data_IF_145100545850
#
_entry.id   IF_145100545850
#
_cell.length_a   1.000
_cell.length_b   1.000
_cell.length_c   1.000
_cell.angle_alpha   90.00
_cell.angle_beta   90.00
_cell.angle_gamma   90.00
#
_symmetry.space_group_name_H-M   'P 1'
#
loop_
_entity.id
_entity.type
_entity.pdbx_description
1 polymer ?
#
# COMPACT_ATOMS: atom_id res chain seq x y z
N UNK A 1 -18.78 -56.60 19.15
CA UNK A 1 -17.89 -55.61 19.60
C UNK A 1 -16.94 -55.38 18.44
N UNK A 2 -15.59 -54.58 19.52
CA UNK A 2 -14.71 -54.44 17.67
C UNK A 2 -13.35 -54.58 18.61
N UNK A 3 -12.65 -55.70 17.74
CA UNK A 3 -11.24 -55.55 18.06
C UNK A 3 -10.48 -54.28 18.47
N UNK A 4 -8.97 -54.58 19.11
CA UNK A 4 -8.44 -53.56 19.03
C UNK A 4 -7.85 -52.59 17.32
N UNK A 5 -7.60 -53.81 16.60
CA UNK A 5 -7.30 -53.36 15.13
C UNK A 5 -8.38 -52.82 13.95
N UNK A 6 -9.82 -53.29 14.78
CA UNK A 6 -10.86 -52.48 14.26
C UNK A 6 -11.44 -51.60 14.92
N UNK A 7 -11.30 -51.26 16.08
CA UNK A 7 -11.21 -49.88 16.67
C UNK A 7 -10.24 -48.69 16.64
N UNK A 8 -8.77 -49.07 16.27
CA UNK A 8 -7.99 -48.33 15.78
C UNK A 8 -7.98 -47.34 14.38
N UNK A 9 -8.65 -48.60 13.32
CA UNK A 9 -9.15 -48.04 12.14
C UNK A 9 -9.91 -47.41 12.04
N UNK A 10 -11.05 -47.54 12.83
CA UNK A 10 -12.71 -46.68 12.83
C UNK A 10 -12.60 -45.66 13.52
N UNK A 11 -11.41 -45.24 14.44
CA UNK A 11 -11.31 -43.94 15.47
C UNK A 11 -10.21 -43.02 15.07
N UNK A 12 -9.62 -44.00 13.89
CA UNK A 12 -8.75 -42.95 13.62
C UNK A 12 -7.18 -42.41 14.75
N UNK A 13 -7.13 -43.62 16.16
CA UNK A 13 -6.35 -44.07 16.74
C UNK A 13 -5.28 -45.41 16.27
N UNK A 14 -3.85 -45.20 16.97
CA UNK A 14 -3.32 -45.88 16.58
C UNK A 14 -3.61 -46.95 17.80
N UNK A 15 -3.50 -48.39 17.26
CA UNK A 15 -3.20 -49.77 18.11
C UNK A 15 -2.84 -49.20 19.62
N UNK A 16 -1.50 -48.61 18.72
CA UNK A 16 -0.15 -48.07 20.41
C UNK A 16 -1.31 -47.17 21.15
N UNK A 17 -1.38 -46.40 20.35
CA UNK A 17 -2.10 -44.89 21.04
C UNK A 17 -3.59 -45.57 22.39
N UNK A 18 -3.91 -46.59 21.56
CA UNK A 18 -5.30 -46.92 22.13
C UNK A 18 -5.02 -47.69 23.53
N UNK A 19 -3.70 -48.49 23.36
CA UNK A 19 -2.83 -49.08 24.81
C UNK A 19 -2.40 -48.01 25.66
N UNK A 20 -1.92 -47.06 25.08
CA UNK A 20 -1.55 -46.02 25.90
C UNK A 20 -2.53 -44.93 26.84
N UNK A 21 -3.99 -45.02 25.86
CA UNK A 21 -5.04 -44.62 26.79
C UNK A 21 -6.07 -45.11 27.71
N UNK A 22 -5.77 -46.53 27.60
CA UNK A 22 -6.15 -47.35 28.54
C UNK A 22 -5.29 -47.53 29.92
N UNK A 23 -3.48 -47.26 29.54
CA UNK A 23 -2.93 -47.52 30.75
C UNK A 23 -2.77 -46.46 31.42
N UNK A 24 -3.42 -45.08 30.76
CA UNK A 24 -3.52 -43.15 31.47
C UNK A 24 -4.68 -43.56 31.97
N UNK A 25 -5.48 -44.30 31.75
CA UNK A 25 -6.88 -44.10 32.72
C UNK A 25 -7.51 -42.85 31.71
N UNK A 26 -7.42 -43.21 30.51
CA UNK A 26 -8.09 -41.81 29.67
C UNK A 26 -9.71 -42.53 28.86
N UNK A 27 -8.94 -43.70 28.51
CA UNK A 27 -10.19 -44.76 27.30
C UNK A 27 -9.66 -46.13 27.38
N UNK A 28 -10.53 -46.79 27.73
CA UNK A 28 -9.96 -48.61 28.12
C UNK A 28 -10.70 -49.36 27.35
N UNK A 29 -10.84 -50.40 27.10
CA UNK A 29 -11.71 -51.73 26.93
C UNK A 29 -12.59 -51.91 27.31
N UNK A 30 -13.90 -51.89 26.85
CA UNK A 30 -15.30 -52.75 27.29
C UNK A 30 -14.80 -54.07 28.40
N UNK A 31 -13.86 -54.77 27.50
CA UNK A 31 -13.77 -56.08 28.01
C UNK A 31 -12.05 -56.57 27.68
N UNK A 32 -11.55 -57.31 28.72
CA UNK A 32 -10.33 -57.70 28.32
C UNK A 32 -10.47 -59.18 28.55
N UNK A 33 -9.98 -60.60 27.44
CA UNK A 33 -10.34 -61.30 27.62
C UNK A 33 -8.73 -61.96 28.75
N UNK A 34 -9.61 -62.81 30.09
CA UNK A 34 -8.40 -63.14 30.99
C UNK A 34 -7.20 -64.12 30.81
N UNK A 35 -7.81 -65.18 29.41
CA UNK A 35 -6.80 -65.97 29.36
C UNK A 35 -5.50 -65.49 27.90
N UNK A 36 -5.75 -64.57 27.14
CA UNK A 36 -5.60 -64.27 26.00
C UNK A 36 -4.56 -62.46 26.33
N UNK A 37 -5.46 -61.87 27.86
CA UNK A 37 -5.20 -60.01 27.48
C UNK A 37 -5.64 -59.37 26.29
N UNK A 38 -6.61 -59.89 25.38
CA UNK A 38 -6.91 -59.47 24.47
C UNK A 38 -8.32 -58.55 24.51
N UNK A 39 -8.19 -56.93 23.90
CA UNK A 39 -9.35 -55.79 23.99
C UNK A 39 -10.21 -55.82 23.38
N UNK A 40 -11.15 -55.81 24.00
CA UNK A 40 -12.57 -55.58 23.05
C UNK A 40 -13.26 -54.29 23.26
N UNK A 41 -13.50 -53.54 22.72
CA UNK A 41 -14.10 -52.30 22.73
C UNK A 41 -15.91 -52.42 21.95
N UNK A 42 -16.81 -51.80 23.19
CA UNK A 42 -18.31 -51.59 22.37
C UNK A 42 -18.54 -50.88 21.85
N UNK A 43 -19.71 -51.15 20.98
CA UNK A 43 -19.67 -50.14 19.91
C UNK A 43 -19.99 -48.65 19.55
N UNK A 44 -20.76 -48.43 21.18
CA UNK A 44 -21.05 -46.53 21.51
C UNK A 44 -19.82 -46.44 21.83
N UNK A 45 -18.50 -47.25 22.41
CA UNK A 45 -17.22 -46.53 22.98
C UNK A 45 -16.38 -45.73 21.47
N UNK A 46 -17.03 -46.12 19.97
CA UNK A 46 -16.33 -45.47 18.89
C UNK A 46 -16.27 -43.82 18.86
N UNK A 47 -17.82 -43.40 19.60
CA UNK A 47 -18.07 -42.05 19.46
C UNK A 47 -17.03 -41.12 20.53
N UNK A 48 -16.35 -41.75 21.65
CA UNK A 48 -15.87 -41.38 22.64
C UNK A 48 -14.35 -41.63 21.86
N UNK A 49 -13.50 -42.72 21.47
CA UNK A 49 -12.35 -42.88 20.61
C UNK A 49 -12.81 -41.90 19.68
N UNK A 50 -13.33 -41.15 18.79
CA UNK A 50 -13.40 -39.70 18.02
C UNK A 50 -13.35 -39.27 18.24
N UNK A 51 -13.90 -38.58 19.88
CA UNK A 51 -14.11 -37.24 20.26
C UNK A 51 -12.62 -37.47 21.24
N UNK A 52 -11.82 -38.06 21.11
CA UNK A 52 -10.70 -38.33 22.27
C UNK A 52 -9.31 -38.19 21.16
N UNK A 53 -9.76 -39.02 19.70
CA UNK A 53 -9.01 -38.18 18.73
C UNK A 53 -8.91 -37.10 17.84
N UNK A 54 -9.68 -36.11 18.17
CA UNK A 54 -9.96 -34.92 17.79
C UNK A 54 -9.66 -33.89 18.99
N UNK A 55 -9.65 -34.40 20.50
CA UNK A 55 -9.21 -33.46 21.19
C UNK A 55 -7.72 -33.67 21.32
N UNK A 56 -7.47 -34.51 20.72
CA UNK A 56 -6.00 -34.88 20.68
C UNK A 56 -5.10 -33.99 19.51
N UNK A 57 -5.77 -33.56 18.77
CA UNK A 57 -5.51 -33.26 17.09
C UNK A 57 -5.41 -31.49 17.50
N UNK A 58 -6.20 -31.05 18.58
CA UNK A 58 -6.07 -29.96 18.77
C UNK A 58 -5.18 -29.74 20.12
N UNK A 59 -4.60 -30.46 20.61
CA UNK A 59 -3.46 -30.62 21.70
C UNK A 59 -3.97 -30.30 23.39
N UNK A 60 -5.32 -30.80 23.51
CA UNK A 60 -6.07 -30.82 24.44
C UNK A 60 -5.13 -31.91 25.52
N UNK A 61 -4.82 -31.88 26.67
CA UNK A 61 -4.27 -32.10 27.90
C UNK A 61 -5.14 -33.66 28.17
N UNK A 62 -4.11 -34.63 28.61
CA UNK A 62 -5.06 -35.43 28.85
C UNK A 62 -5.86 -35.52 29.93
N UNK A 63 -5.65 -34.92 31.10
CA UNK A 63 -6.17 -34.23 32.29
C UNK A 63 -7.72 -33.64 31.92
N UNK A 64 -7.50 -33.19 30.92
CA UNK A 64 -9.06 -32.31 30.66
C UNK A 64 -9.56 -32.89 29.52
N UNK A 65 -9.17 -34.14 28.87
CA UNK A 65 -9.80 -35.20 27.84
C UNK A 65 -10.97 -36.17 28.96
N UNK A 66 -10.27 -36.66 30.15
CA UNK A 66 -10.87 -37.09 31.09
C UNK A 66 -12.12 -36.56 31.50
N UNK A 67 -12.07 -34.89 32.11
CA UNK A 67 -13.40 -34.38 32.13
C UNK A 67 -14.15 -34.38 31.02
N UNK A 68 -13.45 -34.43 29.58
CA UNK A 68 -14.43 -33.90 28.67
C UNK A 68 -15.36 -35.29 28.34
N UNK A 69 -14.80 -36.68 28.65
CA UNK A 69 -15.39 -38.07 28.53
C UNK A 69 -15.90 -38.77 29.30
N UNK A 70 -15.68 -38.61 30.59
CA UNK A 70 -16.68 -38.56 31.78
C UNK A 70 -17.16 -37.78 32.32
N UNK A 71 -17.29 -36.21 32.54
CA UNK A 71 -18.07 -35.08 32.67
C UNK A 71 -19.58 -35.53 32.01
N UNK A 72 -20.51 -34.63 33.00
CA UNK A 72 -21.87 -34.26 32.27
C UNK A 72 -21.77 -32.69 30.94
N UNK A 73 -22.32 -32.91 29.91
CA UNK A 73 -22.50 -31.80 29.25
C UNK A 73 -22.00 -30.19 29.22
N UNK A 74 -21.88 -30.49 30.58
CA UNK A 74 -21.65 -28.45 30.53
C UNK A 74 -20.19 -28.91 31.40
N UNK A 75 -19.84 -29.96 32.31
CA UNK A 75 -17.94 -30.05 32.55
C UNK A 75 -17.58 -30.35 31.11
N UNK A 76 -17.67 -30.86 30.17
CA UNK A 76 -17.48 -30.99 28.90
C UNK A 76 -17.22 -29.70 27.84
N UNK A 77 -18.42 -28.94 28.02
CA UNK A 77 -18.02 -27.60 27.57
C UNK A 77 -17.26 -26.71 27.81
N UNK A 78 -17.01 -26.31 29.17
CA UNK A 78 -16.55 -25.75 30.06
C UNK A 78 -14.80 -26.02 29.51
N UNK A 79 -14.40 -27.41 29.85
CA UNK A 79 -13.33 -28.26 29.62
C UNK A 79 -12.84 -27.26 28.19
N UNK A 80 -13.59 -27.62 27.16
CA UNK A 80 -13.45 -27.47 25.71
C UNK A 80 -13.15 -26.10 25.48
N UNK A 81 -13.83 -24.94 26.04
CA UNK A 81 -13.74 -23.17 25.82
C UNK A 81 -13.01 -23.09 26.43
N UNK A 82 -12.39 -23.61 28.00
CA UNK A 82 -10.96 -23.30 28.33
C UNK A 82 -9.99 -23.54 27.87
N UNK A 83 -10.05 -24.68 26.84
CA UNK A 83 -9.20 -24.98 26.25
C UNK A 83 -9.22 -24.39 24.96
N UNK A 84 -9.99 -23.69 24.32
CA UNK A 84 -10.09 -22.83 23.13
C UNK A 84 -9.09 -21.51 23.51
N UNK A 85 -9.97 -20.76 24.98
CA UNK A 85 -9.21 -20.04 24.96
C UNK A 85 -7.66 -19.73 25.15
N UNK A 86 -7.37 -20.99 25.73
CA UNK A 86 -6.19 -21.02 26.02
C UNK A 86 -4.95 -20.69 24.48
N UNK A 87 -5.59 -21.40 23.64
CA UNK A 87 -5.47 -21.53 22.32
C UNK A 87 -5.08 -20.10 21.57
N UNK A 88 -6.20 -19.66 21.82
CA UNK A 88 -6.45 -17.98 21.25
C UNK A 88 -5.36 -17.37 21.82
N UNK A 89 -5.45 -17.23 23.29
CA UNK A 89 -3.87 -16.43 23.83
C UNK A 89 -2.68 -16.90 23.49
N UNK A 90 -2.42 -18.32 23.58
CA UNK A 90 -0.92 -18.70 22.98
C UNK A 90 -1.01 -18.18 21.06
N UNK A 91 -2.36 -18.14 20.64
CA UNK A 91 -1.95 -17.62 18.87
C UNK A 91 -1.57 -15.85 18.97
N UNK A 92 -2.08 -15.88 20.51
CA UNK A 92 -1.99 -14.25 20.05
C UNK A 92 -0.89 -13.92 20.59
N UNK A 93 0.07 -14.51 21.59
CA UNK A 93 1.02 -14.14 21.84
C UNK A 93 2.34 -14.48 21.30
N UNK A 94 2.12 -15.89 20.23
CA UNK A 94 2.75 -16.21 19.01
C UNK A 94 2.61 -14.61 17.88
N UNK A 95 2.14 -14.12 17.47
CA UNK A 95 1.64 -13.40 16.59
C UNK A 95 2.37 -12.03 17.30
N UNK A 96 2.35 -11.88 18.66
CA UNK A 96 2.88 -10.61 19.04
C UNK A 96 4.80 -11.18 18.83
N UNK A 97 4.67 -12.18 19.44
CA UNK A 97 6.25 -12.17 19.00
C UNK A 97 7.05 -12.38 17.78
N UNK A 98 6.35 -13.16 17.05
CA UNK A 98 6.37 -12.98 15.49
C UNK A 98 6.44 -11.76 14.75
N UNK A 99 5.66 -10.85 15.06
CA UNK A 99 5.41 -9.09 14.80
C UNK A 99 6.72 -8.19 15.40
N UNK A 100 7.53 -8.68 16.88
CA UNK A 100 7.97 -8.35 17.32
C UNK A 100 9.57 -8.91 16.52
N UNK A 101 9.77 -9.97 15.86
CA UNK A 101 11.15 -10.42 15.26
C UNK A 101 10.50 -10.19 13.85
N UNK A 102 9.71 -9.78 13.35
CA UNK A 102 9.29 -8.94 11.93
C UNK A 102 9.96 -7.62 12.41
N UNK A 103 9.53 -6.99 13.05
CA UNK A 103 10.43 -5.59 13.00
C UNK A 103 11.99 -5.72 13.45
N UNK A 104 12.38 -6.34 14.39
CA UNK A 104 13.60 -6.58 14.29
C UNK A 104 14.50 -6.90 13.14
N UNK A 105 13.98 -7.99 12.58
CA UNK A 105 14.58 -8.38 10.74
C UNK A 105 14.34 -7.12 10.21
N UNK A 106 13.10 -6.11 9.91
CA UNK A 106 12.94 -5.28 9.23
C UNK A 106 14.36 -4.22 10.29
N UNK A 107 14.34 -3.75 11.12
CA UNK A 107 15.17 -3.07 11.54
C UNK A 107 16.79 -3.32 11.28
N UNK A 108 17.02 -4.86 10.98
CA UNK A 108 18.44 -5.08 10.61
C UNK A 108 18.19 -5.20 9.27
N UNK A 109 17.39 -5.50 8.52
CA UNK A 109 17.35 -5.26 7.22
C UNK A 109 17.68 -3.92 6.59
N UNK A 110 16.84 -2.83 7.14
CA UNK A 110 16.95 -1.31 7.22
C UNK A 110 18.20 -1.13 7.69
N UNK A 111 19.24 -1.35 8.46
CA UNK A 111 20.82 -1.49 8.61
C UNK A 111 21.41 -2.09 7.74
N UNK A 112 21.69 -3.02 6.76
CA UNK A 112 22.42 -3.11 5.51
C UNK A 112 21.98 -3.09 4.11
N UNK A 113 21.50 -2.08 3.72
CA UNK A 113 21.16 -2.25 2.67
C UNK A 113 21.04 -0.30 1.74
N UNK A 114 22.77 0.44 2.24
CA UNK A 114 22.77 2.09 2.10
C UNK A 114 22.17 2.30 0.55
N UNK A 115 21.68 2.61 0.15
CA UNK A 115 21.50 2.68 -1.56
C UNK A 115 21.83 4.22 -1.73
N UNK A 116 23.30 4.35 -2.30
CA UNK A 116 23.88 5.33 -3.29
C UNK A 116 23.62 5.64 -4.98
N UNK A 117 22.85 6.58 -5.15
CA UNK A 117 22.94 7.07 -6.09
C UNK A 117 23.34 8.10 -6.59
N UNK A 118 23.91 8.60 -8.30
CA UNK A 118 24.34 9.57 -8.47
C UNK A 118 22.87 9.86 -9.48
N UNK A 119 23.06 11.08 -9.94
CA UNK A 119 21.48 11.83 -10.91
C UNK A 119 22.19 13.15 -11.50
N UNK A 120 21.97 13.22 -12.69
CA UNK A 120 22.51 15.07 -13.13
C UNK A 120 21.61 15.86 -12.42
N UNK A 121 21.93 16.83 -11.58
CA UNK A 121 21.17 18.02 -10.42
C UNK A 121 20.36 18.79 -11.27
N UNK A 122 20.67 19.48 -12.86
CA UNK A 122 19.70 19.67 -12.93
C UNK A 122 18.51 18.68 -13.58
N UNK A 123 18.50 18.07 -13.85
CA UNK A 123 17.46 17.04 -14.00
C UNK A 123 16.92 16.42 -12.88
N UNK A 124 17.67 15.88 -11.52
CA UNK A 124 16.57 16.34 -10.66
C UNK A 124 16.15 17.47 -10.01
N UNK A 125 16.76 18.89 -10.50
CA UNK A 125 15.80 19.91 -10.18
C UNK A 125 14.40 19.93 -10.89
N UNK A 126 14.94 19.79 -12.43
CA UNK A 126 14.10 19.49 -13.49
C UNK A 126 12.44 18.89 -12.93
N UNK A 127 13.07 17.72 -12.51
CA UNK A 127 11.74 16.54 -12.10
C UNK A 127 11.04 16.94 -10.56
N UNK A 128 12.32 17.29 -9.37
CA UNK A 128 11.23 18.11 -7.94
C UNK A 128 10.39 19.14 -8.26
N UNK A 129 10.57 20.22 -9.73
CA UNK A 129 9.95 21.01 -9.77
C UNK A 129 8.75 20.67 -10.17
N UNK A 130 8.74 19.69 -11.04
CA UNK A 130 7.70 18.92 -11.91
C UNK A 130 6.80 18.44 -11.09
N UNK A 131 6.87 18.39 -9.82
CA UNK A 131 5.99 17.13 -8.94
C UNK A 131 5.67 18.04 -7.50
N UNK A 132 6.25 18.45 -6.88
CA UNK A 132 6.42 19.30 -5.81
C UNK A 132 5.11 19.94 -5.27
N UNK A 133 4.30 20.93 -6.72
CA UNK A 133 3.15 21.73 -6.17
C UNK A 133 2.33 20.87 -6.15
N UNK A 134 2.23 19.18 -6.25
CA UNK A 134 1.29 18.23 -6.04
C UNK A 134 1.17 17.84 -4.73
N UNK A 135 2.53 18.09 -4.07
CA UNK A 135 2.46 17.41 -2.71
C UNK A 135 1.67 18.46 -1.31
N UNK A 136 0.96 17.61 -0.53
CA UNK A 136 0.17 18.70 0.37
C UNK A 136 0.42 18.65 1.60
N UNK A 137 1.47 19.90 2.22
CA UNK A 137 2.31 19.36 3.08
C UNK A 137 1.37 19.99 4.26
N UNK A 138 0.92 18.92 5.62
CA UNK A 138 -0.37 19.31 6.17
C UNK A 138 -1.26 18.61 6.01
N UNK A 139 -1.75 17.94 5.08
CA UNK A 139 -2.83 17.20 4.93
C UNK A 139 -3.20 16.38 5.94
N UNK A 140 -3.97 15.32 6.66
CA UNK A 140 -4.40 14.98 7.30
C UNK A 140 -4.00 13.38 7.51
N UNK A 141 -3.71 12.97 5.99
CA UNK A 141 -2.93 11.57 6.00
C UNK A 141 -1.37 12.08 5.49
N UNK A 142 -0.32 11.69 6.32
CA UNK A 142 1.20 12.10 6.48
C UNK A 142 1.35 10.93 5.27
N UNK A 143 1.16 10.19 4.65
CA UNK A 143 2.08 9.32 3.52
C UNK A 143 1.61 10.51 2.07
N UNK A 144 0.93 11.68 2.37
CA UNK A 144 1.21 12.21 1.31
C UNK A 144 1.74 14.11 1.50
N UNK A 145 2.25 14.06 2.51
CA UNK A 145 2.49 15.44 3.05
C UNK A 145 4.69 15.51 2.41
N UNK A 146 4.64 14.14 1.26
CA UNK A 146 5.89 14.71 1.17
C UNK A 146 5.82 13.93 -0.83
N UNK A 147 7.00 13.80 -1.29
CA UNK A 147 7.60 13.36 -2.37
C UNK A 147 7.93 11.92 -2.34
N UNK A 148 7.17 10.92 -2.97
CA UNK A 148 7.49 9.84 -3.34
C UNK A 148 8.80 9.45 -4.00
N UNK A 149 10.17 8.96 -3.78
CA UNK A 149 11.80 8.97 -4.56
C UNK A 149 11.78 7.51 -4.77
N UNK A 150 11.29 6.61 -5.80
CA UNK A 150 11.04 5.33 -6.24
C UNK A 150 12.77 5.08 -7.09
N UNK A 151 13.68 4.50 -6.51
CA UNK A 151 14.87 4.44 -6.68
C UNK A 151 15.14 2.82 -7.50
N UNK A 152 15.11 2.98 -8.88
CA UNK A 152 16.39 2.10 -9.65
C UNK A 152 17.30 1.99 -10.51
N UNK A 153 17.63 1.17 -11.18
CA UNK A 153 18.94 1.09 -11.41
C UNK A 153 19.06 2.44 -12.16
N UNK A 154 18.42 2.59 -13.05
CA UNK A 154 18.69 3.37 -14.63
C UNK A 154 17.70 4.90 -14.24
N UNK A 155 16.81 4.96 -13.42
CA UNK A 155 15.99 6.00 -13.35
C UNK A 155 15.52 6.15 -11.87
N UNK A 156 15.38 7.60 -11.26
CA UNK A 156 14.81 7.90 -10.03
C UNK A 156 13.38 8.63 -10.51
N UNK A 157 12.22 7.73 -10.14
CA UNK A 157 10.79 8.28 -10.67
C UNK A 157 10.35 9.26 -9.25
N UNK A 158 9.71 10.34 -9.42
CA UNK A 158 9.72 11.16 -8.54
C UNK A 158 8.06 11.17 -8.32
N UNK A 159 6.74 11.19 -7.17
CA UNK A 159 5.32 11.57 -7.25
C UNK A 159 5.33 12.12 -5.89
N UNK A 160 4.14 13.06 -6.21
CA UNK A 160 3.68 13.79 -5.59
C UNK A 160 2.12 13.58 -6.01
N UNK A 161 1.02 13.69 -4.76
CA UNK A 161 -0.45 13.61 -4.58
C UNK A 161 -0.53 14.31 -3.52
N UNK A 162 -1.98 15.12 -3.67
CA UNK A 162 -2.55 15.54 -2.29
C UNK A 162 -3.92 14.75 -2.61
N UNK A 163 -4.29 13.76 -3.02
CA UNK A 163 -5.58 13.47 -3.68
C UNK A 163 -6.51 13.58 -4.84
N UNK A 164 -6.25 14.89 -5.08
CA UNK A 164 -7.22 15.56 -6.05
C UNK A 164 -6.16 15.51 -7.30
N UNK A 165 -4.61 15.66 -6.94
CA UNK A 165 -3.93 15.44 -8.38
C UNK A 165 -3.18 15.02 -8.24
N UNK A 166 -2.19 14.43 -9.11
CA UNK A 166 -1.20 13.54 -8.95
C UNK A 166 0.18 14.15 -9.67
N UNK A 167 1.30 14.08 -9.84
CA UNK A 167 2.16 14.41 -11.03
C UNK A 167 3.63 13.17 -10.54
N UNK A 168 3.89 13.23 -11.62
CA UNK A 168 4.80 11.82 -11.82
C UNK A 168 5.89 12.67 -12.80
N UNK A 169 7.19 12.46 -12.26
CA UNK A 169 8.92 12.84 -13.21
C UNK A 169 9.71 11.74 -13.01
N UNK A 170 10.85 11.91 -13.51
CA UNK A 170 11.94 10.89 -13.74
C UNK A 170 13.03 11.83 -14.09
N UNK A 171 13.91 11.38 -13.58
CA UNK A 171 15.67 11.73 -13.66
C UNK A 171 16.93 10.32 -13.58
N UNK A 172 17.13 10.95 -14.53
CA UNK A 172 18.24 9.47 -15.32
C UNK A 172 19.17 9.44 -13.64
N UNK A 173 19.55 7.80 -13.52
CA UNK A 173 20.65 7.64 -12.83
C UNK A 173 21.90 7.44 -13.74
N UNK A 174 22.67 7.87 -13.20
CA UNK A 174 24.07 7.29 -13.91
C UNK A 174 24.82 6.59 -13.31
N UNK A 175 24.41 6.31 -12.07
CA UNK A 175 25.10 4.54 -10.71
C UNK A 175 24.05 5.22 -10.21
N UNK A 176 24.16 3.11 -10.03
CA UNK A 176 23.63 3.11 -8.24
C UNK A 176 24.19 2.11 -7.84
N UNK A 177 24.43 1.89 -6.08
CA UNK A 177 24.94 1.02 -5.36
C UNK A 177 24.28 0.67 -4.37
N UNK A 178 23.57 -0.61 -3.83
CA UNK A 178 23.04 -1.11 -3.01
C UNK A 178 21.64 -1.57 -3.81
N UNK A 179 20.46 -2.22 -2.87
CA UNK A 179 19.54 -2.49 -3.47
C UNK A 179 18.79 -1.20 -4.40
N UNK A 180 17.23 -1.42 -4.80
CA UNK A 180 16.54 -0.71 -5.83
C UNK A 180 15.38 -0.46 -4.10
N UNK A 181 15.30 0.87 -3.69
CA UNK A 181 14.34 1.22 -3.06
C UNK A 181 13.37 1.91 -3.36
N UNK A 182 12.27 2.44 -2.14
CA UNK A 182 11.49 3.50 -2.49
C UNK A 182 11.71 4.34 -0.83
N UNK A 183 11.33 5.99 -1.04
CA UNK A 183 11.37 6.49 0.48
C UNK A 183 10.40 7.28 -0.17
N UNK A 184 9.87 8.01 1.16
CA UNK A 184 8.83 9.26 0.69
C UNK A 184 9.67 10.45 1.76
N UNK A 185 10.11 11.16 0.98
CA UNK A 185 11.13 12.53 1.37
C UNK A 185 10.05 14.25 1.87
N UNK A 186 9.70 14.36 3.17
CA UNK A 186 9.10 15.47 3.88
C UNK A 186 9.65 16.63 2.58
N UNK A 187 8.23 17.11 2.46
CA UNK A 187 8.10 18.51 1.66
C UNK A 187 9.42 19.82 1.91
N UNK A 188 9.31 20.11 3.28
CA UNK A 188 10.57 20.43 3.47
C UNK A 188 11.99 19.92 3.39
N UNK A 189 12.37 18.89 3.10
CA UNK A 189 13.74 18.37 2.94
C UNK A 189 13.62 18.68 1.26
N UNK A 190 12.57 17.99 0.83
CA UNK A 190 12.22 18.48 -0.86
C UNK A 190 12.59 19.31 -1.13
N UNK A 191 12.10 20.28 -0.39
CA UNK A 191 12.57 22.23 -0.49
C UNK A 191 13.95 22.65 -0.25
N UNK A 192 14.61 21.83 0.44
CA UNK A 192 16.26 22.26 0.77
C UNK A 192 17.24 21.23 -0.41
N UNK A 193 16.59 20.52 -0.51
CA UNK A 193 17.31 19.79 -1.28
C UNK A 193 17.38 20.31 -3.02
N UNK A 194 15.97 21.10 -3.16
CA UNK A 194 15.74 21.77 -4.28
C UNK A 194 16.51 22.64 -4.41
N UNK A 195 16.98 23.65 -3.33
CA UNK A 195 17.63 24.54 -3.10
C UNK A 195 19.48 24.40 -3.40
N UNK A 196 19.75 22.97 -3.22
CA UNK A 196 21.10 22.54 -3.11
C UNK A 196 21.93 22.33 -4.53
N UNK A 197 20.60 21.77 -5.63
CA UNK A 197 21.26 21.50 -6.83
C UNK A 197 21.52 22.28 -7.81
N UNK A 198 21.64 23.69 -7.43
CA UNK A 198 21.77 24.99 -8.35
C UNK A 198 23.82 25.09 -8.14
N UNK A 199 23.87 23.99 -6.55
CA UNK A 199 25.60 24.47 -6.66
C UNK A 199 26.67 23.19 -7.63
N UNK A 200 26.00 22.53 -8.23
CA UNK A 200 26.89 21.10 -8.81
C UNK A 200 25.98 20.49 -9.59
N UNK A 201 26.62 20.29 -10.96
CA UNK A 201 26.88 19.39 -12.10
C UNK A 201 25.51 18.04 -11.85
N UNK A 202 26.14 17.10 -10.89
CA UNK A 202 25.59 16.38 -10.03
C UNK A 202 24.92 16.01 -8.70
N UNK A 203 24.16 15.18 -8.41
CA UNK A 203 23.75 15.13 -6.79
C UNK A 203 23.67 13.80 -6.92
N UNK A 204 24.52 13.21 -5.59
CA UNK A 204 24.18 12.54 -4.46
C UNK A 204 23.53 11.92 -3.81
N UNK A 205 22.39 11.25 -4.22
CA UNK A 205 21.67 10.69 -2.79
C UNK A 205 21.85 9.27 -2.05
N UNK A 206 21.95 9.37 -0.63
CA UNK A 206 22.04 8.53 -0.23
C UNK A 206 20.77 7.70 0.63
N UNK A 207 19.94 6.94 0.57
CA UNK A 207 19.05 6.28 1.44
C UNK A 207 19.35 5.60 2.33
N UNK A 208 20.42 5.80 3.80
CA UNK A 208 20.24 5.05 4.74
C UNK A 208 19.53 4.34 5.53
N UNK A 209 18.49 3.22 5.98
CA UNK A 209 17.99 3.39 6.68
C UNK A 209 16.31 4.34 6.50
N UNK A 210 16.20 5.12 7.50
CA UNK A 210 15.43 6.04 7.65
C UNK A 210 15.92 7.12 7.22
N UNK A 211 17.01 7.31 6.79
CA UNK A 211 17.76 8.97 6.30
C UNK A 211 17.94 8.89 5.20
N UNK A 212 17.35 10.22 4.45
CA UNK A 212 17.87 10.13 3.20
C UNK A 212 18.52 11.57 3.30
N UNK A 213 19.85 11.48 2.89
CA UNK A 213 20.63 12.68 2.18
C UNK A 213 20.86 12.46 0.86
N UNK A 214 20.79 14.06 0.51
CA UNK A 214 21.26 14.46 -0.82
C UNK A 214 22.64 15.39 -0.63
N UNK A 215 23.36 15.31 -1.37
CA UNK A 215 24.61 16.23 -1.51
C UNK A 215 25.11 16.73 -2.96
N UNK A 216 25.61 17.94 -3.23
CA UNK A 216 25.90 18.72 -4.43
C UNK A 216 26.71 19.38 -4.21
N UNK A 217 28.00 18.84 -4.42
CA UNK A 217 29.47 19.20 -4.15
C UNK A 217 29.49 19.82 -2.37
N UNK A 218 30.05 21.01 -2.24
CA UNK A 218 30.20 20.84 -0.65
C UNK A 218 28.80 20.90 0.59
N UNK A 219 27.84 21.21 -0.42
CA UNK A 219 26.39 21.16 0.21
C UNK A 219 25.19 19.57 0.27
N UNK A 220 24.55 20.02 1.39
CA UNK A 220 24.16 18.75 1.69
C UNK A 220 22.87 18.73 2.50
N UNK A 221 21.57 18.38 2.43
CA UNK A 221 20.62 18.52 2.82
C UNK A 221 19.68 16.60 3.60
N UNK A 222 19.61 16.69 4.31
CA UNK A 222 19.43 15.34 5.26
C UNK A 222 18.49 15.54 6.10
N UNK A 223 17.11 14.44 6.03
CA UNK A 223 16.24 14.54 6.33
C UNK A 223 15.56 12.64 6.98
N UNK A 224 14.71 12.56 7.96
CA UNK A 224 14.77 11.19 7.71
C UNK A 224 12.92 11.67 7.17
N UNK A 225 12.97 10.14 6.89
CA UNK A 225 11.71 9.93 5.23
C UNK A 225 10.32 9.59 6.42
N UNK A 226 9.42 9.97 5.73
CA UNK A 226 7.70 9.49 5.88
C UNK A 226 7.53 8.22 6.48
N UNK A 227 7.68 7.47 7.40
CA UNK A 227 7.65 6.46 7.36
C UNK A 227 5.82 5.62 7.26
N UNK A 228 5.48 5.69 6.20
CA UNK A 228 3.91 5.49 5.64
C UNK A 228 3.54 4.85 4.10
N UNK A 229 3.14 4.03 4.45
CA UNK A 229 3.14 3.38 2.75
C UNK A 229 2.64 4.68 2.07
N UNK A 230 3.06 4.30 0.83
CA UNK A 230 2.88 5.88 -0.49
C UNK A 230 1.29 4.95 -0.94
N UNK A 231 0.46 6.03 -1.57
CA UNK A 231 -0.76 5.33 -1.99
C UNK A 231 -0.13 4.00 -3.43
N UNK A 232 -1.02 3.48 -4.05
CA UNK A 232 -0.75 2.78 -5.32
C UNK A 232 -1.34 4.04 -6.49
N UNK A 233 -0.64 4.83 -7.36
CA UNK A 233 -0.68 5.81 -8.32
C UNK A 233 -0.64 5.25 -9.33
N UNK A 234 -0.05 3.79 -9.51
CA UNK A 234 0.00 3.15 -10.70
C UNK A 234 -0.85 2.81 -11.14
N UNK A 235 -2.33 2.55 -10.95
CA UNK A 235 -3.68 2.64 -11.18
C UNK A 235 -4.30 3.80 -11.48
N UNK A 236 -3.67 4.98 -11.27
CA UNK A 236 -4.23 6.10 -11.67
C UNK A 236 -3.69 6.97 -13.33
N UNK A 237 -2.72 6.25 -13.47
CA UNK A 237 -2.13 6.87 -14.86
C UNK A 237 -2.03 5.82 -16.06
N UNK A 238 -3.33 4.65 -15.58
CA UNK A 238 -3.54 4.01 -16.93
C UNK A 238 -4.77 4.73 -17.47
N UNK A 239 -5.07 5.15 -18.20
CA UNK A 239 -5.96 6.19 -18.89
C UNK A 239 -6.47 5.70 -20.34
N UNK A 240 -7.73 5.91 -20.66
CA UNK A 240 -8.06 5.97 -21.68
C UNK A 240 -8.71 6.85 -21.62
N UNK A 241 -7.82 7.86 -22.47
CA UNK A 241 -8.43 9.13 -23.77
C UNK A 241 -9.75 9.30 -24.71
N UNK A 242 -10.68 9.69 -24.45
CA UNK A 242 -11.65 10.28 -25.37
C UNK A 242 -11.56 11.20 -26.47
N UNK A 243 -10.67 12.20 -26.14
CA UNK A 243 -10.19 13.44 -26.62
C UNK A 243 -8.60 13.40 -26.30
N UNK A 244 -8.27 14.27 -27.30
CA UNK A 244 -6.41 14.63 -27.19
C UNK A 244 -6.60 16.08 -27.58
N UNK A 245 -6.35 17.06 -26.70
CA UNK A 245 -6.45 18.56 -27.45
C UNK A 245 -4.35 18.80 -27.25
N UNK A 246 -3.72 18.88 -28.60
CA UNK A 246 -2.66 19.74 -28.28
C UNK A 246 -2.49 21.18 -28.50
N UNK A 247 -1.92 22.25 -27.28
CA UNK A 247 -1.38 23.22 -27.61
C UNK A 247 -0.38 23.90 -26.55
N UNK A 248 0.06 25.26 -27.46
CA UNK A 248 0.91 25.70 -26.71
C UNK A 248 0.77 26.22 -25.29
N UNK A 249 1.61 25.72 -24.38
CA UNK A 249 1.26 25.95 -23.22
C UNK A 249 1.23 27.20 -22.30
N UNK A 250 2.04 28.41 -23.38
CA UNK A 250 1.74 29.56 -23.29
C UNK A 250 -0.31 30.31 -23.49
N UNK A 251 -0.09 29.58 -24.28
CA UNK A 251 -1.63 30.10 -24.81
C UNK A 251 -2.90 29.00 -23.64
N UNK A 252 -2.64 28.22 -22.95
CA UNK A 252 -3.58 27.41 -22.08
C UNK A 252 -3.27 28.92 -20.91
N UNK A 253 -2.00 28.96 -20.30
CA UNK A 253 -1.45 29.95 -19.40
C UNK A 253 -2.06 31.47 -19.21
N UNK A 254 -1.99 31.58 -20.42
CA UNK A 254 -2.80 33.16 -20.60
C UNK A 254 -4.48 32.98 -20.62
N UNK A 255 -4.72 32.03 -21.40
CA UNK A 255 -6.37 31.70 -21.29
C UNK A 255 -6.50 31.42 -19.46
N UNK A 256 -5.85 30.72 -19.24
CA UNK A 256 -6.40 30.42 -17.76
C UNK A 256 -5.73 31.85 -16.55
N UNK A 257 -5.14 32.47 -16.78
CA UNK A 257 -5.31 33.63 -16.44
C UNK A 257 -6.04 34.78 -16.44
N UNK A 258 -6.78 34.99 -17.48
CA UNK A 258 -7.16 35.95 -17.91
C UNK A 258 -8.93 35.33 -18.34
N UNK A 259 -9.21 33.71 -18.14
CA UNK A 259 -10.25 33.83 -18.49
C UNK A 259 -11.72 33.56 -17.54
N UNK A 260 -12.56 33.11 -17.80
CA UNK A 260 -13.91 33.31 -16.51
C UNK A 260 -13.73 32.15 -15.90
N UNK A 261 -14.31 32.23 -14.65
CA UNK A 261 -13.92 31.40 -13.60
C UNK A 261 -15.84 30.97 -12.70
N UNK A 262 -15.74 30.03 -12.06
CA UNK A 262 -16.50 29.77 -11.04
C UNK A 262 -16.40 30.02 -9.70
N UNK A 263 -16.68 30.09 -8.60
CA UNK A 263 -16.39 30.08 -6.95
C UNK A 263 -16.99 28.66 -6.76
N UNK A 264 -15.89 27.63 -6.34
CA UNK A 264 -16.52 26.51 -5.61
C UNK A 264 -16.27 26.65 -4.36
N UNK A 265 -16.32 25.77 -3.28
CA UNK A 265 -16.35 25.28 -1.42
C UNK A 265 -15.98 23.75 -1.86
N UNK A 266 -14.37 23.88 -1.42
CA UNK A 266 -13.65 22.32 -0.98
C UNK A 266 -15.07 21.59 0.32
N UNK A 267 -15.52 20.57 -0.16
CA UNK A 267 -15.55 19.90 1.08
C UNK A 267 -15.43 19.70 2.03
N UNK A 268 -14.12 19.20 2.43
CA UNK A 268 -13.43 19.13 3.88
C UNK A 268 -13.58 19.93 4.62
N UNK A 269 -13.14 21.64 4.34
CA UNK A 269 -13.10 22.41 5.01
C UNK A 269 -13.93 23.75 4.67
N UNK A 270 -14.40 23.76 3.90
CA UNK A 270 -15.34 24.64 3.10
C UNK A 270 -14.76 26.66 2.43
N UNK A 271 -13.01 25.84 2.17
CA UNK A 271 -12.02 26.78 1.39
C UNK A 271 -12.92 26.49 0.22
N UNK A 272 -12.82 28.52 -0.15
CA UNK A 272 -13.31 28.98 -1.60
C UNK A 272 -12.09 28.35 -2.76
N UNK A 273 -12.17 28.20 -3.86
CA UNK A 273 -11.35 27.87 -4.77
C UNK A 273 -12.24 28.25 -6.33
N UNK A 274 -11.24 28.50 -6.90
CA UNK A 274 -11.89 29.25 -8.26
C UNK A 274 -11.78 27.48 -9.39
N UNK A 275 -12.92 27.69 -10.13
CA UNK A 275 -13.05 26.80 -11.17
C UNK A 275 -13.15 26.94 -12.86
N UNK A 276 -12.17 26.26 -13.23
CA UNK A 276 -12.26 26.96 -14.88
C UNK A 276 -12.61 25.41 -15.81
N UNK A 277 -13.77 25.97 -16.85
CA UNK A 277 -15.22 24.92 -17.46
C UNK A 277 -13.94 25.00 -18.68
N UNK A 278 -13.39 23.57 -19.33
CA UNK A 278 -12.74 23.24 -20.20
C UNK A 278 -13.64 22.37 -21.36
N UNK A 279 -14.10 23.42 -22.46
CA UNK A 279 -14.64 23.04 -23.52
C UNK A 279 -14.26 22.08 -24.38
N UNK A 280 -14.15 21.28 -24.74
CA UNK A 280 -13.80 20.35 -26.38
C UNK A 280 -14.91 20.52 -26.70
N UNK A 281 -14.87 20.95 -27.99
CA UNK A 281 -15.92 20.52 -29.26
C UNK A 281 -15.51 19.64 -30.00
N UNK A 282 -16.67 19.19 -31.02
CA UNK A 282 -16.55 18.08 -31.57
C UNK A 282 -15.57 18.15 -32.91
N UNK A 283 -14.78 18.79 -32.95
CA UNK A 283 -13.66 19.04 -34.07
C UNK A 283 -12.30 19.08 -33.01
N UNK A 284 -12.54 18.87 -31.48
CA UNK A 284 -11.63 18.56 -30.67
C UNK A 284 -10.57 19.76 -29.88
N UNK A 285 -10.78 21.07 -30.24
CA UNK A 285 -10.53 22.35 -30.01
C UNK A 285 -10.98 22.64 -28.81
N UNK A 286 -10.19 22.95 -27.83
CA UNK A 286 -10.62 23.53 -26.77
C UNK A 286 -10.85 24.92 -26.65
N UNK A 287 -12.12 25.45 -25.84
CA UNK A 287 -12.67 27.00 -25.47
C UNK A 287 -13.18 26.85 -23.71
N UNK A 288 -12.22 27.68 -23.21
CA UNK A 288 -12.62 28.33 -22.20
C UNK A 288 -13.30 29.45 -21.05
N UNK A 289 -13.56 29.83 -22.83
CA UNK A 289 -14.75 31.16 -22.64
C UNK A 289 -15.95 31.43 -22.11
N UNK A 290 -16.80 32.13 -21.73
CA UNK A 290 -18.30 32.03 -21.18
C UNK A 290 -19.50 31.53 -22.53
N UNK A 291 -19.32 31.62 -23.52
CA UNK A 291 -19.61 31.34 -24.31
C UNK A 291 -19.75 30.50 -25.16
N UNK A 292 -18.80 29.18 -24.68
CA UNK A 292 -18.22 27.78 -25.39
C UNK A 292 -19.55 27.01 -25.74
N UNK A 293 -19.38 26.63 -26.89
CA UNK A 293 -20.45 26.26 -27.70
C UNK A 293 -21.60 24.78 -26.80
N UNK A 294 -22.44 24.97 -26.61
CA UNK A 294 -23.36 24.07 -25.99
C UNK A 294 -23.48 22.63 -27.08
N UNK A 295 -22.90 21.63 -26.47
CA UNK A 295 -22.72 20.49 -26.48
C UNK A 295 -21.57 19.98 -27.02
N UNK A 296 -20.44 20.48 -26.52
CA UNK A 296 -18.99 19.24 -26.91
C UNK A 296 -18.46 19.07 -24.98
N UNK A 297 -17.88 18.81 -24.92
CA UNK A 297 -17.12 17.32 -23.52
C UNK A 297 -16.98 18.73 -22.99
N UNK A 298 -17.30 18.94 -21.50
CA UNK A 298 -17.42 19.66 -20.78
C UNK A 298 -16.75 18.85 -19.51
N UNK A 299 -15.49 19.80 -19.19
CA UNK A 299 -14.61 19.26 -17.89
C UNK A 299 -14.23 20.47 -16.96
N UNK A 300 -15.11 20.32 -15.51
CA UNK A 300 -14.40 21.65 -14.78
C UNK A 300 -13.42 20.84 -14.06
N UNK A 301 -12.19 21.70 -13.54
CA UNK A 301 -11.40 21.84 -12.64
C UNK A 301 -10.51 22.73 -12.01
N UNK A 302 -10.49 22.49 -10.57
CA UNK A 302 -9.60 23.45 -9.96
C UNK A 302 -8.95 24.27 -10.75
N UNK A 303 -8.78 25.82 -11.41
CA UNK A 303 -7.44 27.08 -11.66
C UNK A 303 -6.37 26.62 -11.74
N UNK A 304 -6.24 26.64 -9.83
CA UNK A 304 -4.74 26.77 -9.32
C UNK A 304 -4.24 25.47 -10.03
N UNK A 305 -4.62 24.54 -9.96
CA UNK A 305 -3.98 23.33 -10.29
C UNK A 305 -3.79 22.94 -11.09
N UNK A 306 -4.43 23.55 -12.00
CA UNK A 306 -4.36 23.26 -13.53
C UNK A 306 -3.26 24.14 -14.05
N UNK A 307 -2.92 25.51 -13.20
CA UNK A 307 -2.01 26.93 -13.88
C UNK A 307 -0.89 26.11 -13.04
N UNK A 308 -0.97 25.23 -11.69
CA UNK A 308 0.47 24.86 -11.17
C UNK A 308 0.75 23.44 -12.14
N UNK A 309 -0.54 22.77 -12.62
CA UNK A 309 0.49 21.50 -13.42
C UNK A 309 0.98 22.07 -15.01
N UNK A 310 0.20 23.34 -15.69
CA UNK A 310 0.98 23.69 -16.70
C UNK A 310 2.21 24.07 -16.63
N UNK A 311 2.65 25.04 -15.55
CA UNK A 311 3.68 25.81 -15.63
C UNK A 311 4.55 24.61 -14.80
N UNK A 312 4.64 23.95 -13.87
CA UNK A 312 5.55 22.78 -13.74
C UNK A 312 6.14 22.14 -14.76
N UNK A 313 5.26 21.81 -15.61
CA UNK A 313 6.05 20.79 -16.96
C UNK A 313 7.01 21.68 -17.67
N UNK A 314 7.10 23.34 -17.41
CA UNK A 314 7.71 23.86 -18.02
C UNK A 314 8.37 23.27 -19.71
N UNK A 315 7.27 23.02 -20.29
CA UNK A 315 7.35 22.96 -22.08
C UNK A 315 6.62 23.78 -22.60
N UNK A 316 7.47 23.92 -23.89
CA UNK A 316 6.45 25.00 -25.14
C UNK A 316 4.81 23.96 -25.79
N UNK A 317 5.00 23.05 -25.57
CA UNK A 317 3.57 22.49 -25.78
C UNK A 317 3.14 21.51 -25.22
N UNK A 318 1.88 20.94 -25.09
CA UNK A 318 1.03 19.91 -23.97
C UNK A 318 0.34 19.21 -25.02
N UNK A 319 -0.21 18.03 -24.41
CA UNK A 319 -1.60 17.45 -24.56
C UNK A 319 -2.24 17.55 -23.35
N UNK A 320 -3.68 17.82 -23.79
CA UNK A 320 -4.48 17.53 -22.47
C UNK A 320 -5.26 16.45 -22.71
N UNK A 321 -5.34 15.21 -22.07
CA UNK A 321 -6.00 13.92 -22.38
C UNK A 321 -7.30 13.85 -21.38
N UNK A 322 -8.66 13.27 -21.96
CA UNK A 322 -9.95 13.86 -21.35
C UNK A 322 -10.81 12.61 -21.68
N UNK A 323 -10.99 11.93 -20.76
CA UNK A 323 -11.77 10.75 -20.61
C UNK A 323 -13.27 10.69 -20.64
N UNK A 324 -13.43 11.96 -20.29
CA UNK A 324 -15.62 12.25 -20.08
C UNK A 324 -15.47 13.06 -19.04
N UNK A 325 -16.59 13.60 -18.58
CA UNK A 325 -16.49 14.93 -17.76
C UNK A 325 -16.42 14.72 -16.17
N UNK A 326 -16.43 13.60 -16.04
CA UNK A 326 -16.16 12.90 -14.56
C UNK A 326 -15.19 12.01 -14.36
N UNK A 327 -14.45 11.92 -15.81
CA UNK A 327 -12.85 11.27 -15.67
C UNK A 327 -11.89 12.27 -15.10
N UNK A 328 -10.54 11.87 -14.91
CA UNK A 328 -9.61 12.50 -15.01
C UNK A 328 -9.15 13.10 -15.65
N UNK A 329 -8.63 14.72 -15.91
CA UNK A 329 -7.69 15.16 -16.66
C UNK A 329 -6.03 14.71 -16.65
N UNK A 330 -5.62 14.46 -17.87
CA UNK A 330 -3.98 13.79 -18.07
C UNK A 330 -3.77 15.30 -18.53
N UNK A 331 -2.20 15.65 -18.56
CA UNK A 331 -1.57 16.63 -19.15
C UNK A 331 -0.19 16.35 -19.04
N UNK A 332 0.07 15.89 -20.57
CA UNK A 332 1.19 14.92 -20.91
C UNK A 332 2.14 16.18 -21.84
N UNK A 333 3.67 15.80 -21.35
CA UNK A 333 4.70 17.25 -22.33
C UNK A 333 5.35 16.17 -23.43
N UNK A 334 5.03 16.61 -24.89
CA UNK A 334 5.88 16.45 -25.80
C UNK A 334 7.26 15.62 -25.66
N UNK A 335 7.75 16.99 -25.12
CA UNK A 335 9.07 17.25 -24.63
C UNK A 335 9.79 16.64 -23.54
N UNK A 336 9.07 16.44 -22.98
CA UNK A 336 8.87 15.41 -21.86
C UNK A 336 8.07 14.34 -21.39
N UNK A 337 8.65 13.13 -22.18
CA UNK A 337 7.89 12.01 -22.21
C UNK A 337 7.88 11.30 -20.81
N UNK A 338 8.85 11.75 -20.17
CA UNK A 338 8.74 11.11 -18.06
C UNK A 338 8.01 11.98 -17.29
N UNK A 339 7.63 12.58 -17.66
CA UNK A 339 6.61 14.09 -17.23
C UNK A 339 5.09 14.17 -17.52
N UNK A 340 4.55 13.61 -16.24
CA UNK A 340 2.78 13.78 -16.56
C UNK A 340 2.39 14.07 -15.01
N UNK A 341 0.93 14.68 -15.00
CA UNK A 341 0.34 15.19 -14.52
C UNK A 341 -1.63 14.85 -14.61
N UNK A 342 -2.18 14.62 -13.43
CA UNK A 342 -3.48 14.26 -13.50
C UNK A 342 -4.24 15.48 -12.37
N UNK A 343 -5.43 15.72 -12.90
CA UNK A 343 -6.54 16.23 -11.91
C UNK A 343 -7.60 15.72 -11.82
N UNK A 344 -8.26 15.85 -11.22
CA UNK A 344 -9.46 15.08 -10.95
C UNK A 344 -10.50 16.34 -11.33
N UNK A 345 -11.51 16.20 -11.81
CA UNK A 345 -12.71 16.95 -12.42
C UNK A 345 -13.58 17.43 -10.76
N UNK A 346 -13.70 18.46 -10.62
CA UNK A 346 -14.66 19.26 -10.16
C UNK A 346 -16.43 18.99 -10.04
N UNK A 347 -17.02 18.30 -9.10
CA UNK A 347 -18.05 18.13 -9.82
C UNK A 347 -19.19 19.54 -10.09
N UNK A 348 -20.14 19.25 -11.07
CA UNK A 348 -20.17 20.50 -11.50
C UNK A 348 -21.76 21.24 -10.97
#
# INVERSE_FOLDING_TARGET
MRSIGEMARDSGLSVSALRFYDGAGVFGPARVDPRTGYRWYAPQQLADARLLARLRRVGMPLADIRRVLGGDAGTAAAAVETHLRRLEDGLADARRELSTVRALIDLRETTMGTTRLTVPAAELAAALDAVRFAAAPGAEHPAVAGVLFEVSADTLRLVATDRYRLAVSEAPVSGLTGPETSVVAPTALVDEVRALLASAPTAELTVDGDLLTVSAGPHRASGHRIDQDYPDYRALIRLTPTHRVELAAELLREALATGPVRPALRGQDGASYEVSVLTVDADGRLDLSAQAPAGGLQVQVNRDFLLEAVTAGAADQLVLEFGGPIAPLAIRFPERADTFSLLMPTAP
#
